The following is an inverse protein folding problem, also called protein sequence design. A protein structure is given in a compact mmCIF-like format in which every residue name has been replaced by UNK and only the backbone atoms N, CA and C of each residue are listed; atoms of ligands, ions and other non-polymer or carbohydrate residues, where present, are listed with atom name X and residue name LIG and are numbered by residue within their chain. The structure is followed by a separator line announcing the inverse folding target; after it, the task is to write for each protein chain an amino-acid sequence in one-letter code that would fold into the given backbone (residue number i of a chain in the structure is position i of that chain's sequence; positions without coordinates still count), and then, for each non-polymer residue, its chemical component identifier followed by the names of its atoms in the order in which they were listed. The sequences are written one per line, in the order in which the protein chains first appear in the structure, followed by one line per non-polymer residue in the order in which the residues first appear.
data_IF_577888854125
#
_entry.id   IF_577888854125
#
_cell.length_a   1.000
_cell.length_b   1.000
_cell.length_c   1.000
_cell.angle_alpha   90.00
_cell.angle_beta   90.00
_cell.angle_gamma   90.00
#
_symmetry.space_group_name_H-M   'P 1'
#
loop_
_entity.id
_entity.type
_entity.pdbx_description
1 polymer ?
#
# COMPACT_ATOMS: atom_id res chain seq x y z
N UNK A 1 13.57 -13.28 -2.99
CA UNK A 1 13.15 -13.62 -1.60
C UNK A 1 13.90 -13.91 -0.31
N UNK A 2 15.20 -14.04 -0.78
CA UNK A 2 16.38 -14.12 0.16
C UNK A 2 17.08 -12.82 0.49
N UNK A 3 17.34 -11.80 -0.20
CA UNK A 3 18.27 -10.88 0.54
C UNK A 3 17.22 -9.95 1.61
N UNK A 4 15.87 -10.08 1.91
CA UNK A 4 15.61 -9.41 2.93
C UNK A 4 15.90 -10.01 4.35
N UNK A 5 15.90 -11.68 4.47
CA UNK A 5 16.29 -12.16 5.44
C UNK A 5 17.59 -12.00 5.63
N UNK A 6 18.48 -12.52 4.79
CA UNK A 6 19.83 -12.38 4.69
C UNK A 6 20.21 -10.89 5.35
N UNK A 7 19.68 -9.86 5.24
CA UNK A 7 19.88 -8.27 5.66
C UNK A 7 19.28 -8.24 7.13
N UNK A 8 17.83 -8.89 7.24
CA UNK A 8 17.60 -8.47 8.45
C UNK A 8 18.59 -9.77 9.48
N UNK A 9 19.09 -10.72 9.10
CA UNK A 9 20.24 -11.24 10.11
C UNK A 9 21.68 -10.64 10.33
N UNK A 10 21.86 -9.53 9.55
CA UNK A 10 22.81 -8.58 9.94
C UNK A 10 22.48 -7.50 11.02
N UNK A 11 21.34 -7.41 11.30
CA UNK A 11 20.86 -6.36 12.50
C UNK A 11 21.89 -6.95 13.74
N UNK A 12 22.22 -6.33 14.68
CA UNK A 12 22.92 -6.63 15.71
C UNK A 12 21.84 -7.03 16.59
N UNK A 13 22.20 -7.77 17.28
CA UNK A 13 21.23 -8.45 18.82
C UNK A 13 20.90 -9.67 18.26
N UNK A 14 20.48 -9.84 16.68
CA UNK A 14 19.63 -10.65 16.07
C UNK A 14 20.54 -12.24 16.49
N UNK A 15 20.10 -13.04 16.93
CA UNK A 15 20.48 -14.70 17.29
C UNK A 15 20.27 -15.40 16.04
N UNK A 16 18.52 -15.45 16.16
CA UNK A 16 18.03 -16.35 14.97
C UNK A 16 16.72 -15.94 14.31
N UNK A 17 16.57 -16.11 12.90
CA UNK A 17 15.63 -16.03 12.19
C UNK A 17 14.86 -16.97 11.61
N UNK A 18 13.67 -17.71 12.22
CA UNK A 18 13.14 -18.80 11.63
C UNK A 18 12.05 -18.72 10.89
N UNK A 19 11.64 -19.41 9.91
CA UNK A 19 10.56 -19.04 8.98
C UNK A 19 10.08 -20.85 9.41
N UNK A 20 8.34 -20.74 9.42
CA UNK A 20 7.56 -21.80 9.45
C UNK A 20 6.54 -21.61 8.36
N UNK A 21 6.67 -22.16 7.26
CA UNK A 21 6.00 -22.47 6.31
C UNK A 21 5.41 -23.75 6.33
N UNK A 22 4.34 -24.22 7.75
CA UNK A 22 4.28 -25.45 7.87
C UNK A 22 2.76 -25.54 6.79
N UNK A 23 2.06 -25.03 6.24
CA UNK A 23 0.67 -24.98 5.72
C UNK A 23 0.82 -24.16 4.89
N UNK A 24 0.50 -24.70 2.88
CA UNK A 24 0.46 -24.27 2.42
C UNK A 24 -0.90 -22.97 1.91
N UNK A 25 -2.14 -23.41 2.98
CA UNK A 25 -2.82 -22.40 2.96
C UNK A 25 -2.98 -21.42 4.29
N UNK A 26 -1.81 -21.55 4.87
CA UNK A 26 -1.90 -20.35 6.45
C UNK A 26 -0.66 -19.87 5.85
N UNK A 27 -0.56 -17.98 6.68
CA UNK A 27 -0.01 -16.93 6.40
C UNK A 27 1.74 -17.92 7.34
N UNK A 28 2.54 -17.50 6.42
CA UNK A 28 4.16 -17.70 6.86
C UNK A 28 4.03 -17.38 7.86
N UNK A 29 4.86 -17.97 9.34
CA UNK A 29 5.34 -17.67 10.22
C UNK A 29 6.84 -17.46 10.37
N UNK A 30 7.19 -15.93 10.86
CA UNK A 30 8.34 -15.79 10.88
C UNK A 30 8.61 -15.23 12.80
N UNK A 31 9.83 -16.22 13.61
CA UNK A 31 10.22 -16.27 14.31
C UNK A 31 11.41 -15.47 14.74
N UNK A 32 11.15 -13.85 14.71
CA UNK A 32 12.52 -13.74 15.42
C UNK A 32 13.11 -13.91 16.56
N UNK A 33 14.28 -14.78 16.87
CA UNK A 33 14.76 -14.15 18.56
C UNK A 33 15.97 -13.58 18.09
N UNK A 34 15.86 -12.04 19.38
CA UNK A 34 16.83 -11.54 19.35
C UNK A 34 16.87 -11.25 21.06
N UNK A 35 18.49 -10.51 21.14
CA UNK A 35 18.67 -9.81 22.57
C UNK A 35 18.05 -9.21 22.88
N UNK A 36 17.61 -8.04 22.63
CA UNK A 36 17.42 -6.69 22.58
C UNK A 36 15.61 -6.91 21.55
N UNK A 37 14.64 -5.96 22.53
CA UNK A 37 13.30 -5.61 21.81
C UNK A 37 13.59 -5.29 20.70
N UNK A 38 14.59 -4.12 20.68
CA UNK A 38 14.73 -3.23 19.52
C UNK A 38 14.94 -3.81 18.50
N UNK A 39 16.09 -4.69 18.62
CA UNK A 39 16.66 -5.33 17.20
C UNK A 39 15.47 -6.17 16.59
N UNK A 40 14.49 -7.13 17.69
CA UNK A 40 13.03 -7.56 17.57
C UNK A 40 12.70 -6.63 16.53
N UNK A 41 11.99 -5.56 16.95
CA UNK A 41 11.27 -4.51 16.08
C UNK A 41 11.72 -4.24 14.80
N UNK A 42 13.10 -4.05 15.01
CA UNK A 42 14.04 -3.67 13.72
C UNK A 42 13.78 -4.90 12.60
N UNK A 43 14.20 -6.40 12.98
CA UNK A 43 13.95 -7.40 12.21
C UNK A 43 12.50 -7.29 11.74
N UNK A 44 11.47 -7.31 12.83
CA UNK A 44 10.14 -7.22 12.31
C UNK A 44 9.89 -6.55 11.44
N UNK A 45 10.14 -5.45 11.59
CA UNK A 45 9.60 -4.13 10.02
C UNK A 45 10.40 -4.76 8.93
N UNK A 46 11.28 -4.93 9.00
CA UNK A 46 11.90 -5.29 7.61
C UNK A 46 11.65 -6.62 7.16
N UNK A 47 10.70 -8.08 8.22
CA UNK A 47 10.16 -9.33 7.68
C UNK A 47 9.12 -9.01 7.57
N UNK A 48 7.51 -7.82 8.01
CA UNK A 48 6.68 -8.34 7.95
C UNK A 48 6.06 -7.83 6.82
N UNK A 49 6.02 -8.33 5.45
CA UNK A 49 5.78 -8.01 4.70
C UNK A 49 3.90 -8.40 4.54
N UNK A 50 2.94 -7.31 4.22
CA UNK A 50 2.03 -7.37 4.49
C UNK A 50 1.25 -7.06 3.25
N UNK A 51 0.20 -7.01 3.01
CA UNK A 51 -0.98 -6.75 1.75
C UNK A 51 -1.71 -5.61 2.65
N UNK A 52 -2.65 -5.11 1.82
CA UNK A 52 -3.73 -3.81 2.07
C UNK A 52 -4.37 -3.29 0.87
N UNK A 53 -5.31 -3.57 0.68
CA UNK A 53 -6.47 -2.63 -0.22
C UNK A 53 -6.53 -1.38 -0.06
N UNK A 54 -6.41 -0.14 -0.83
CA UNK A 54 -6.84 0.45 -0.60
C UNK A 54 -8.00 1.10 -1.53
N UNK A 55 -9.39 1.13 -1.57
CA UNK A 55 -10.14 1.48 -1.97
C UNK A 55 -10.54 3.19 -2.62
N UNK A 56 -10.68 3.15 -3.78
CA UNK A 56 -10.27 4.62 -4.19
C UNK A 56 -11.74 4.63 -5.75
N UNK A 57 -12.37 5.73 -5.65
CA UNK A 57 -13.40 5.66 -6.27
C UNK A 57 -13.29 5.72 -8.21
N UNK A 58 -13.68 5.18 -8.98
CA UNK A 58 -13.92 4.62 -10.08
C UNK A 58 -13.41 5.88 -11.02
N UNK A 59 -14.17 7.09 -10.63
CA UNK A 59 -14.22 8.49 -11.18
C UNK A 59 -12.75 8.88 -11.17
N UNK A 60 -11.73 8.47 -10.26
CA UNK A 60 -10.77 9.04 -10.03
C UNK A 60 -9.50 7.59 -10.01
N UNK A 61 -9.65 6.95 -10.19
CA UNK A 61 -9.12 5.47 -11.42
C UNK A 61 -8.08 5.93 -11.84
N UNK A 62 -8.39 6.05 -13.50
CA UNK A 62 -7.70 6.78 -14.59
C UNK A 62 -6.74 8.05 -13.74
N UNK A 63 -7.00 9.12 -12.90
CA UNK A 63 -6.37 10.07 -12.97
C UNK A 63 -5.19 10.00 -11.73
N UNK A 64 -5.72 8.88 -10.62
CA UNK A 64 -4.68 8.42 -9.92
C UNK A 64 -3.70 6.99 -10.46
N UNK A 65 -3.92 6.61 -11.48
CA UNK A 65 -2.71 5.82 -12.68
C UNK A 65 -2.62 7.13 -13.43
N UNK A 66 -3.04 7.79 -13.76
CA UNK A 66 -2.00 9.11 -14.97
C UNK A 66 -1.70 8.60 -16.29
N UNK A 67 -1.21 9.47 -16.46
CA UNK A 67 -0.95 8.82 -18.38
C UNK A 67 0.15 7.56 -18.31
N UNK A 68 0.50 6.51 -18.84
CA UNK A 68 0.95 5.41 -19.12
C UNK A 68 1.37 4.87 -17.44
N UNK A 69 0.52 5.22 -16.21
CA UNK A 69 1.01 4.43 -15.28
C UNK A 69 1.65 5.63 -14.58
N UNK A 70 2.14 6.97 -14.69
CA UNK A 70 3.15 7.32 -14.02
C UNK A 70 3.29 7.70 -13.15
N UNK A 71 1.99 8.21 -12.80
CA UNK A 71 1.89 8.67 -11.30
C UNK A 71 1.40 7.81 -10.00
N UNK A 72 1.01 6.45 -10.35
CA UNK A 72 0.79 5.58 -9.56
C UNK A 72 2.35 5.33 -9.62
N UNK A 73 3.32 5.22 -10.32
CA UNK A 73 4.57 4.28 -10.21
C UNK A 73 5.63 5.36 -9.60
N UNK A 74 5.37 6.69 -10.00
CA UNK A 74 6.13 7.83 -8.80
C UNK A 74 5.33 7.59 -7.01
N UNK A 75 4.07 7.02 -7.16
CA UNK A 75 3.33 6.95 -5.45
C UNK A 75 3.86 5.85 -5.09
N UNK A 76 4.26 4.12 -5.63
CA UNK A 76 4.88 3.34 -5.76
C UNK A 76 6.52 3.78 -5.59
N UNK A 77 6.64 4.79 -5.72
CA UNK A 77 8.44 4.83 -5.90
C UNK A 77 8.98 5.93 -4.33
N UNK A 78 8.02 6.77 -4.16
CA UNK A 78 8.07 7.90 -3.00
C UNK A 78 7.20 6.93 -2.10
N UNK A 79 6.63 6.42 -1.65
CA UNK A 79 5.83 4.91 -0.78
C UNK A 79 7.01 3.95 -0.52
N UNK A 80 7.91 3.62 -1.25
CA UNK A 80 8.93 2.16 -1.35
C UNK A 80 8.04 1.03 -1.15
N UNK A 81 6.89 0.91 -1.61
CA UNK A 81 6.00 -0.33 -1.64
C UNK A 81 6.61 -1.06 -2.45
N UNK A 82 6.68 -2.18 -2.49
CA UNK A 82 7.49 -3.31 -3.39
C UNK A 82 6.59 -3.34 -5.16
N UNK A 83 5.14 -3.39 -4.59
CA UNK A 83 4.30 -3.74 -5.78
C UNK A 83 3.15 -3.19 -5.29
N UNK A 84 2.38 -3.06 -6.69
CA UNK A 84 0.84 -2.64 -6.08
C UNK A 84 0.61 -3.31 -7.42
N UNK A 85 -0.93 -3.70 -6.93
CA UNK A 85 -1.97 -4.38 -7.89
C UNK A 85 -3.53 -3.64 -7.57
N UNK A 86 -3.99 -3.43 -9.14
CA UNK A 86 -5.10 -3.08 -8.94
C UNK A 86 -6.75 -4.05 -9.87
N UNK A 87 -7.32 -3.97 -8.88
CA UNK A 87 -8.50 -4.85 -9.19
C UNK A 87 -9.58 -4.35 -9.89
N UNK A 88 -9.30 -4.75 -11.00
CA UNK A 88 -9.80 -4.12 -12.25
C UNK A 88 -11.36 -4.33 -12.87
N UNK A 89 -11.87 -5.68 -11.89
CA UNK A 89 -13.27 -6.00 -11.36
C UNK A 89 -13.93 -4.37 -10.02
N UNK A 90 -14.76 -3.21 -10.71
CA UNK A 90 -15.31 -2.67 -9.82
C UNK A 90 -16.32 -3.04 -8.71
N UNK A 91 -16.29 -3.00 -7.55
CA UNK A 91 -17.01 -3.94 -6.47
C UNK A 91 -18.30 -2.13 -6.86
N UNK A 92 -19.31 -3.22 -7.02
CA UNK A 92 -20.52 -2.30 -7.69
C UNK A 92 -21.04 -1.89 -6.56
N UNK A 93 -21.09 -0.73 -5.77
CA UNK A 93 -21.83 -0.12 -4.65
C UNK A 93 -23.18 -0.18 -4.57
N UNK A 94 -23.64 -1.67 -3.69
CA UNK A 94 -25.05 -1.63 -3.05
C UNK A 94 -25.32 -0.44 -2.51
N UNK A 95 -26.92 -0.45 -3.68
CA UNK A 95 -27.36 0.73 -3.20
C UNK A 95 -26.84 2.58 -4.02
N UNK A 96 -26.41 2.65 -5.20
CA UNK A 96 -26.33 3.55 -5.71
C UNK A 96 -25.08 4.52 -5.79
N UNK A 97 -24.15 3.75 -4.30
CA UNK A 97 -22.74 4.91 -4.49
C UNK A 97 -21.78 5.06 -5.45
N UNK A 98 -20.85 5.48 -5.35
CA UNK A 98 -19.86 5.36 -6.49
C UNK A 98 -19.34 4.24 -6.26
N UNK A 99 -18.91 3.49 -7.53
CA UNK A 99 -18.29 2.35 -8.18
C UNK A 99 -16.72 2.50 -7.67
N UNK A 100 -16.25 1.29 -6.58
CA UNK A 100 -15.08 1.70 -6.16
C UNK A 100 -14.00 0.29 -6.56
N UNK A 101 -12.50 0.62 -6.96
CA UNK A 101 -11.33 -0.46 -7.35
C UNK A 101 -10.59 0.02 -6.50
N UNK A 102 -10.13 -1.48 -6.20
CA UNK A 102 -9.22 -1.74 -5.04
C UNK A 102 -7.55 -1.48 -5.33
N UNK A 103 -6.87 -0.90 -4.84
CA UNK A 103 -5.41 -0.56 -5.35
C UNK A 103 -5.03 -1.49 -3.99
N UNK A 104 -4.39 -2.28 -4.39
CA UNK A 104 -3.52 -3.46 -3.22
C UNK A 104 -2.31 -3.56 -3.09
N UNK A 105 -2.08 -2.77 -2.35
CA UNK A 105 -0.09 -2.71 -2.18
C UNK A 105 0.63 -3.61 -0.99
N UNK A 106 1.69 -4.10 -1.59
CA UNK A 106 2.40 -5.15 -0.83
C UNK A 106 3.50 -4.61 -0.81
N UNK A 107 3.70 -4.66 0.88
CA UNK A 107 5.14 -4.23 1.04
C UNK A 107 5.06 -4.51 2.81
N UNK A 108 6.64 -3.67 3.75
CA UNK A 108 6.21 -3.42 5.24
C UNK A 108 5.14 -3.03 5.47
N UNK A 109 4.75 -2.91 6.61
CA UNK A 109 3.87 -2.32 6.94
C UNK A 109 3.97 -0.47 6.95
N UNK A 110 4.94 -0.11 7.12
CA UNK A 110 4.74 1.17 7.30
C UNK A 110 5.01 1.74 5.63
N UNK A 111 5.54 1.29 4.71
CA UNK A 111 5.64 1.47 3.46
C UNK A 111 4.31 1.28 2.70
N UNK A 112 3.31 0.24 3.21
CA UNK A 112 1.89 0.50 2.46
C UNK A 112 1.01 1.27 3.51
N UNK A 113 1.23 1.60 4.59
CA UNK A 113 0.65 2.88 5.43
C UNK A 113 0.80 4.31 4.75
N UNK A 114 2.39 4.45 4.22
CA UNK A 114 2.88 5.22 3.46
C UNK A 114 1.89 5.98 2.15
N UNK A 115 1.98 4.50 1.55
CA UNK A 115 0.88 4.59 0.14
C UNK A 115 0.18 4.64 0.22
N UNK A 116 -0.60 4.01 1.17
CA UNK A 116 -2.10 4.82 1.53
C UNK A 116 -2.60 6.14 1.91
N UNK A 117 -1.49 6.68 2.80
CA UNK A 117 -2.10 8.36 2.86
C UNK A 117 -1.66 8.97 1.69
N UNK A 118 -0.63 8.63 0.70
CA UNK A 118 -0.27 9.38 -0.61
C UNK A 118 -1.35 9.16 -1.84
N UNK A 119 -1.95 7.42 -2.02
CA UNK A 119 -3.38 8.13 -2.73
C UNK A 119 -4.46 8.48 -1.93
N UNK A 120 -4.61 8.56 -0.80
CA UNK A 120 -5.58 9.29 -0.35
C UNK A 120 -5.83 10.62 -0.53
N UNK A 121 -4.67 11.42 -0.40
CA UNK A 121 -4.12 12.52 -0.61
C UNK A 121 -4.49 12.94 -1.67
N UNK A 122 -4.06 12.22 -2.45
CA UNK A 122 -4.22 12.64 -4.16
C UNK A 122 -5.84 12.78 -4.60
N UNK A 123 -6.41 11.77 -4.01
CA UNK A 123 -7.67 11.69 -4.46
C UNK A 123 -8.50 12.99 -4.12
N UNK A 124 -7.93 12.80 -2.72
CA UNK A 124 -8.76 14.31 -1.59
C UNK A 124 -8.54 15.77 -2.86
N UNK A 125 -7.15 15.46 -3.55
CA UNK A 125 -6.81 16.69 -4.07
C UNK A 125 -7.53 16.74 -5.16
N UNK A 126 -7.57 15.74 -6.26
CA UNK A 126 -8.40 15.81 -7.15
C UNK A 126 -10.14 16.26 -6.95
N UNK A 127 -10.45 15.66 -5.68
CA UNK A 127 -11.81 16.12 -5.60
C UNK A 127 -12.25 17.73 -5.45
N UNK A 128 -11.27 18.07 -4.55
CA UNK A 128 -11.00 19.49 -4.39
C UNK A 128 -11.13 20.43 -5.49
N UNK A 129 -9.81 20.03 -6.52
CA UNK A 129 -10.14 20.80 -7.94
C UNK A 129 -11.18 20.63 -8.69
N UNK A 130 -11.95 19.08 -8.84
CA UNK A 130 -13.36 19.38 -9.51
C UNK A 130 -14.45 20.18 -8.77
N UNK A 131 -14.70 19.92 -7.65
CA UNK A 131 -15.31 21.16 -6.92
C UNK A 131 -15.18 22.62 -7.19
N UNK A 132 -14.29 23.07 -6.52
CA UNK A 132 -13.69 24.24 -7.29
C UNK A 132 -14.09 24.92 -8.62
N UNK A 133 -13.79 23.94 -9.66
CA UNK A 133 -14.28 23.80 -11.23
C UNK A 133 -15.39 24.26 -11.20
N UNK A 134 -16.31 23.09 -10.60
CA UNK A 134 -17.80 23.01 -10.81
C UNK A 134 -18.85 24.72 -9.92
N UNK A 135 -18.08 24.65 -8.71
CA UNK A 135 -18.38 26.00 -8.41
C UNK A 135 -18.19 27.14 -8.91
N UNK A 136 -16.97 27.08 -9.75
CA UNK A 136 -16.65 28.47 -10.84
C UNK A 136 -17.48 28.92 -12.28
N UNK A 137 -18.43 27.09 -12.35
CA UNK A 137 -19.03 27.28 -13.71
C UNK A 137 -20.66 27.54 -13.46
N UNK A 138 -21.07 27.74 -12.20
CA UNK A 138 -22.31 27.96 -11.47
C UNK A 138 -22.03 29.53 -11.23
N UNK A 139 -21.32 30.18 -10.90
CA UNK A 139 -21.29 31.86 -10.82
C UNK A 139 -20.94 32.35 -11.87
N UNK A 140 -20.65 31.79 -13.23
CA UNK A 140 -21.20 32.30 -14.44
C UNK A 140 -22.02 32.33 -15.16
N UNK A 141 -23.31 31.93 -14.44
CA UNK A 141 -24.64 31.42 -15.29
C UNK A 141 -25.60 32.19 -14.03
#
# INVERSE_FOLDING_TARGET
MGLAIYEARKIQDIVDIKLDESDADAPCVCKVIAKTQEAAEKARGMLEYAMKSVAVPDTFVDRVIGEDGKTIQEIVDRSGVVRVQIDESPSQAENGGEDIVNFVFMGTRGTIENAGFLIELHVKYLKEIDDLSSRQQLLRQ
#
